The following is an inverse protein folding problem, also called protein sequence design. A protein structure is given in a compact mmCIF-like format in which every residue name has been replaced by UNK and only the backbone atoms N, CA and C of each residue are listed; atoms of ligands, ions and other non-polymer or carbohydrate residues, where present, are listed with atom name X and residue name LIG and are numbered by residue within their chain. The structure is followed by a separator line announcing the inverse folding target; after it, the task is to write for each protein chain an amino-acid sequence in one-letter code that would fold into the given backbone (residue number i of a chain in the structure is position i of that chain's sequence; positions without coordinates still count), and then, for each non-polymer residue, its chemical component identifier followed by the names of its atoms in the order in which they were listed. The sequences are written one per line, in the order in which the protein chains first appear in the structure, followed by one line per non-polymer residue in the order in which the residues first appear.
data_IF_903220295264
#
_entry.id   IF_903220295264
#
_cell.length_a   1.000
_cell.length_b   1.000
_cell.length_c   1.000
_cell.angle_alpha   90.00
_cell.angle_beta   90.00
_cell.angle_gamma   90.00
#
_symmetry.space_group_name_H-M   'P 1'
#
loop_
_entity.id
_entity.type
_entity.pdbx_description
1 polymer ?
#
# COMPACT_ATOMS: atom_id res chain seq x y z
N UNK A 1 -15.86 7.88 16.14
CA UNK A 1 -15.12 8.50 16.77
C UNK A 1 -13.84 8.51 15.40
N UNK A 2 -13.50 9.29 14.59
CA UNK A 2 -13.03 9.41 14.17
C UNK A 2 -11.27 8.99 14.78
N UNK A 3 -10.54 7.83 13.69
CA UNK A 3 -9.21 7.86 14.59
C UNK A 3 -8.43 8.98 13.87
N UNK A 4 -8.10 8.98 14.96
CA UNK A 4 -6.70 9.91 14.77
C UNK A 4 -5.37 9.45 14.65
N UNK A 5 -4.53 9.51 13.59
CA UNK A 5 -3.43 9.08 13.51
C UNK A 5 -2.03 10.00 13.45
N UNK A 6 -1.54 9.42 13.32
CA UNK A 6 0.56 10.53 12.87
C UNK A 6 0.27 10.83 11.55
N UNK A 7 0.79 11.60 11.55
CA UNK A 7 1.33 12.03 9.48
C UNK A 7 2.74 11.91 10.05
N UNK A 8 2.93 11.01 8.54
CA UNK A 8 4.35 10.76 7.68
C UNK A 8 4.01 11.56 6.09
N UNK A 9 5.13 12.33 5.97
CA UNK A 9 5.40 13.20 4.59
C UNK A 9 6.17 11.87 3.62
N UNK A 10 5.42 11.59 2.58
CA UNK A 10 6.35 10.66 1.78
C UNK A 10 6.81 11.39 0.51
N UNK A 11 7.46 11.95 0.16
CA UNK A 11 7.92 13.23 -0.56
C UNK A 11 6.93 14.45 -0.43
N UNK A 12 6.18 14.88 -1.57
CA UNK A 12 5.16 15.72 -1.12
C UNK A 12 3.55 15.18 -0.87
N UNK A 13 3.52 13.85 -0.63
CA UNK A 13 2.22 13.71 -0.35
C UNK A 13 2.08 13.53 1.40
N UNK A 14 1.10 14.06 2.07
CA UNK A 14 1.11 13.70 3.31
C UNK A 14 -0.22 11.90 3.40
N UNK A 15 0.45 11.49 4.36
CA UNK A 15 -0.04 10.04 4.72
C UNK A 15 -0.59 10.35 6.28
N UNK A 16 -1.89 9.89 6.54
CA UNK A 16 -2.30 10.22 8.28
C UNK A 16 -2.37 11.58 8.60
N UNK A 17 -2.76 11.91 9.73
CA UNK A 17 -3.32 13.31 10.33
C UNK A 17 -4.35 13.63 9.84
N UNK A 18 -5.25 13.11 9.09
CA UNK A 18 -6.79 13.49 8.42
C UNK A 18 -6.48 14.03 7.34
N UNK A 19 -5.04 13.76 6.53
CA UNK A 19 -4.75 14.13 5.34
C UNK A 19 -5.71 13.06 4.13
N UNK A 20 -5.96 13.40 3.18
CA UNK A 20 -6.82 12.74 1.81
C UNK A 20 -6.12 11.39 2.26
N UNK A 21 -6.98 10.43 2.01
CA UNK A 21 -6.18 9.09 1.38
C UNK A 21 -5.63 8.70 0.08
N UNK A 22 -4.38 8.33 0.40
CA UNK A 22 -3.26 7.88 -0.92
C UNK A 22 -3.97 6.69 -1.84
N UNK A 23 -4.02 6.97 -2.73
CA UNK A 23 -3.42 6.03 -3.79
C UNK A 23 -2.47 5.40 -4.27
N UNK A 24 -1.68 4.54 -3.61
CA UNK A 24 -0.78 3.70 -3.81
C UNK A 24 -0.32 2.79 -5.29
N UNK A 25 0.65 2.43 -5.95
CA UNK A 25 0.82 1.53 -7.25
C UNK A 25 2.10 0.86 -6.99
N UNK A 26 2.30 0.13 -7.57
CA UNK A 26 3.99 -0.56 -7.54
C UNK A 26 4.30 -1.21 -9.06
N UNK A 27 5.38 -0.63 -9.63
CA UNK A 27 5.78 -0.65 -10.60
C UNK A 27 5.92 -2.21 -11.18
N UNK A 28 5.88 -2.77 -12.49
CA UNK A 28 5.98 -4.38 -12.50
C UNK A 28 6.79 -4.26 -13.53
N UNK A 29 7.71 -3.40 -14.20
CA UNK A 29 9.30 -3.02 -14.76
C UNK A 29 10.47 -3.21 -13.69
N UNK A 30 11.40 -4.00 -14.33
CA UNK A 30 12.55 -4.32 -13.64
C UNK A 30 13.36 -2.69 -13.43
N UNK A 31 13.45 -2.32 -12.03
CA UNK A 31 14.16 -1.15 -11.79
C UNK A 31 15.00 -0.94 -12.26
N UNK A 32 15.73 -1.37 -12.88
CA UNK A 32 17.42 -1.46 -13.64
C UNK A 32 17.06 -1.09 -15.00
N UNK A 33 15.73 -1.29 -15.70
CA UNK A 33 15.21 -0.60 -16.83
C UNK A 33 14.53 0.84 -16.60
N UNK A 34 15.07 1.78 -16.66
CA UNK A 34 14.90 3.56 -16.21
C UNK A 34 14.09 3.89 -17.13
N UNK A 35 13.88 3.23 -18.87
CA UNK A 35 13.61 4.31 -19.78
C UNK A 35 11.91 3.53 -19.25
N UNK A 36 11.59 2.07 -19.07
CA UNK A 36 10.24 1.39 -18.98
C UNK A 36 9.50 1.53 -17.93
N UNK A 37 10.67 1.84 -17.20
CA UNK A 37 9.67 2.76 -15.57
C UNK A 37 9.58 3.29 -15.31
N UNK A 38 10.31 4.90 -16.16
CA UNK A 38 10.09 5.70 -15.97
C UNK A 38 8.49 6.33 -16.47
N UNK A 39 8.37 5.57 -17.98
CA UNK A 39 7.03 5.46 -18.93
C UNK A 39 5.71 4.76 -18.18
N UNK A 40 5.83 3.78 -17.27
CA UNK A 40 5.18 3.42 -16.52
C UNK A 40 5.11 4.05 -15.57
N UNK A 41 5.33 5.53 -14.63
CA UNK A 41 5.41 5.99 -13.61
C UNK A 41 4.78 7.17 -14.11
N UNK A 42 4.66 7.87 -15.17
CA UNK A 42 4.04 8.57 -15.96
C UNK A 42 2.63 8.03 -15.87
N UNK A 43 2.36 6.89 -16.45
CA UNK A 43 1.02 6.34 -16.81
C UNK A 43 0.05 5.76 -15.40
N UNK A 44 1.10 6.00 -14.53
CA UNK A 44 0.32 5.81 -13.03
C UNK A 44 0.18 6.98 -12.56
N UNK A 45 1.05 7.89 -12.79
CA UNK A 45 0.39 9.81 -12.57
C UNK A 45 -0.52 10.04 -13.32
N UNK A 46 -0.83 9.86 -14.35
CA UNK A 46 -2.23 9.90 -15.26
C UNK A 46 -3.27 9.50 -14.76
N UNK A 47 -2.82 8.16 -14.45
CA UNK A 47 -4.41 7.40 -14.07
C UNK A 47 -4.87 8.17 -12.03
N UNK A 48 -4.08 8.82 -11.96
CA UNK A 48 -4.52 9.27 -10.78
C UNK A 48 -3.49 8.73 -9.57
N UNK A 49 -2.47 7.96 -9.31
CA UNK A 49 -1.51 7.36 -8.45
C UNK A 49 -1.03 8.55 -8.00
N UNK A 50 -0.52 8.50 -6.75
CA UNK A 50 -0.33 9.58 -5.65
C UNK A 50 1.00 9.36 -5.38
N UNK A 51 1.20 7.63 -4.69
CA UNK A 51 2.69 7.08 -4.46
C UNK A 51 2.95 5.99 -5.48
N UNK A 52 4.48 5.58 -6.07
CA UNK A 52 4.87 4.95 -6.76
C UNK A 52 5.68 3.90 -5.88
N UNK A 53 5.71 2.08 -5.67
CA UNK A 53 7.12 1.59 -5.21
C UNK A 53 7.56 0.62 -6.35
N UNK A 54 8.66 0.75 -6.24
CA UNK A 54 9.48 0.22 -6.98
C UNK A 54 10.71 -0.99 -6.03
N UNK A 55 10.98 -2.01 -6.89
CA UNK A 55 11.77 -3.25 -5.87
C UNK A 55 12.94 -3.05 -5.96
N UNK A 56 13.80 -3.09 -5.04
CA UNK A 56 15.68 -2.48 -4.94
C UNK A 56 15.71 -3.86 -4.31
N UNK A 57 16.47 -4.50 -5.37
CA UNK A 57 16.70 -6.30 -4.36
C UNK A 57 18.29 -5.80 -4.37
N UNK A 58 19.12 -5.01 -4.75
CA UNK A 58 20.75 -4.79 -5.38
C UNK A 58 21.03 -3.43 -5.28
N UNK A 59 21.87 -3.21 -5.07
CA UNK A 59 23.21 -1.78 -5.11
C UNK A 59 22.72 -1.38 -6.73
N UNK A 60 22.85 -2.18 -7.85
CA UNK A 60 22.72 -1.83 -8.86
C UNK A 60 21.39 -1.36 -9.31
N UNK A 61 20.62 -1.95 -8.89
CA UNK A 61 19.06 -1.57 -8.52
C UNK A 61 18.56 -0.13 -7.68
N UNK A 62 19.53 0.58 -6.63
CA UNK A 62 19.64 1.43 -5.70
C UNK A 62 19.74 2.56 -6.54
N UNK A 63 20.91 2.42 -7.81
CA UNK A 63 21.77 3.55 -8.20
C UNK A 63 20.66 3.70 -9.48
N UNK A 64 20.06 2.94 -9.99
CA UNK A 64 18.92 2.94 -11.34
C UNK A 64 17.81 3.50 -10.71
N UNK A 65 17.28 3.33 -9.26
CA UNK A 65 16.15 3.93 -8.34
C UNK A 65 17.13 5.60 -8.34
N UNK A 66 17.86 5.95 -8.39
CA UNK A 66 18.22 7.21 -7.67
C UNK A 66 17.83 7.83 -9.21
N UNK A 67 18.61 7.51 -10.25
CA UNK A 67 18.37 7.85 -11.66
C UNK A 67 16.71 8.23 -11.63
N UNK A 68 16.06 7.12 -11.63
CA UNK A 68 14.50 7.23 -11.95
C UNK A 68 13.73 8.42 -11.04
N UNK A 69 14.21 8.21 -9.86
CA UNK A 69 13.80 9.39 -8.45
C UNK A 69 13.54 10.55 -8.98
N UNK A 70 15.14 11.20 -10.35
CA UNK A 70 15.47 12.48 -10.22
C UNK A 70 14.13 13.35 -11.37
N UNK A 71 13.53 11.92 -12.70
CA UNK A 71 12.93 12.93 -13.42
C UNK A 71 11.48 11.72 -13.12
N UNK A 72 10.96 10.97 -11.92
CA UNK A 72 9.65 10.45 -11.50
C UNK A 72 8.34 11.73 -11.14
N UNK A 73 7.88 11.69 -11.95
CA UNK A 73 6.48 12.21 -11.60
C UNK A 73 6.05 12.27 -9.93
N UNK A 74 6.23 11.37 -9.58
CA UNK A 74 5.64 10.88 -8.24
C UNK A 74 6.49 10.33 -7.11
N UNK A 75 6.25 10.99 -5.85
CA UNK A 75 6.77 10.04 -4.72
C UNK A 75 7.71 8.66 -4.69
N UNK A 76 8.52 7.90 -4.46
CA UNK A 76 8.79 6.88 -4.79
C UNK A 76 9.01 5.60 -3.63
N UNK A 77 8.77 4.96 -3.59
CA UNK A 77 8.94 4.19 -2.39
C UNK A 77 10.01 2.94 -2.78
N UNK A 78 10.97 2.50 -2.22
CA UNK A 78 12.13 1.44 -2.09
C UNK A 78 11.14 0.21 -1.40
N UNK A 79 11.43 -0.65 -2.18
CA UNK A 79 10.63 -1.87 -1.92
C UNK A 79 11.90 -2.80 -1.83
N UNK A 80 12.41 -3.01 -0.52
CA UNK A 80 13.75 -4.01 -0.11
C UNK A 80 13.10 -5.16 0.95
N UNK A 81 13.61 -6.37 0.19
CA UNK A 81 12.69 -7.64 1.11
C UNK A 81 13.94 -8.48 1.42
N UNK A 82 15.23 -8.24 1.77
CA UNK A 82 16.36 -9.00 2.41
C UNK A 82 17.26 -8.23 2.29
N UNK A 83 18.09 -7.43 1.68
CA UNK A 83 19.04 -6.93 2.08
C UNK A 83 19.34 -5.44 2.29
N UNK A 84 19.29 -5.44 3.85
CA UNK A 84 19.24 -4.17 4.59
C UNK A 84 19.72 -3.31 3.69
N UNK A 85 21.23 -3.43 2.97
CA UNK A 85 22.24 -2.00 2.67
C UNK A 85 21.37 -2.18 1.00
N UNK A 86 20.37 -2.82 0.97
CA UNK A 86 19.62 -1.79 -0.21
C UNK A 86 18.96 -0.94 0.11
N UNK A 87 18.52 -0.74 1.13
CA UNK A 87 17.98 -0.02 2.12
C UNK A 87 18.37 1.29 2.50
N UNK A 88 19.56 1.07 2.57
CA UNK A 88 20.75 2.30 2.83
C UNK A 88 20.46 2.57 1.10
N UNK A 89 21.60 2.37 0.25
CA UNK A 89 21.89 2.65 -0.92
C UNK A 89 20.47 3.58 -1.67
N UNK A 90 19.03 2.77 -1.38
CA UNK A 90 18.03 3.00 -1.67
C UNK A 90 17.57 4.53 -1.19
N UNK A 91 17.91 4.91 0.33
CA UNK A 91 17.94 6.06 1.30
C UNK A 91 18.60 7.14 0.49
N UNK A 92 20.21 6.82 0.36
CA UNK A 92 21.08 7.15 -0.36
C UNK A 92 20.60 8.43 -1.42
N UNK A 93 19.90 7.63 -2.26
CA UNK A 93 19.67 7.80 -3.50
C UNK A 93 18.40 8.34 -3.63
N UNK A 94 17.89 8.88 -2.82
CA UNK A 94 17.08 9.78 -2.50
C UNK A 94 15.20 9.15 -2.64
N UNK A 95 15.03 7.84 -2.16
CA UNK A 95 13.85 7.49 -1.76
C UNK A 95 12.80 8.72 -0.93
N UNK A 96 11.48 8.28 -0.74
CA UNK A 96 10.46 8.97 -0.40
C UNK A 96 10.11 8.31 0.88
N UNK A 97 10.21 7.04 0.68
CA UNK A 97 10.03 6.19 1.91
C UNK A 97 10.88 4.91 1.64
N UNK A 98 11.24 4.18 2.49
CA UNK A 98 11.31 3.02 2.59
C UNK A 98 10.22 1.43 3.17
N UNK A 99 10.08 0.84 2.64
CA UNK A 99 9.29 -0.43 3.16
C UNK A 99 10.41 -1.70 3.43
N UNK A 100 10.39 -1.95 4.61
CA UNK A 100 10.97 -3.33 4.83
C UNK A 100 10.11 -4.49 5.69
N UNK A 101 10.82 -5.88 5.45
CA UNK A 101 9.88 -6.51 7.27
C UNK A 101 10.98 -6.58 7.72
N UNK A 102 11.19 -5.72 8.96
CA UNK A 102 12.31 -6.30 9.67
C UNK A 102 12.78 -7.50 10.36
N UNK A 103 11.86 -8.50 9.76
CA UNK A 103 12.26 -9.84 10.57
C UNK A 103 12.89 -10.49 9.07
N UNK A 104 13.21 -9.68 8.24
CA UNK A 104 14.15 -10.52 6.75
C UNK A 104 15.11 -9.66 6.56
N UNK A 105 15.21 -8.74 7.00
CA UNK A 105 16.58 -7.73 7.16
C UNK A 105 17.69 -8.30 8.49
N UNK A 106 17.38 -9.17 9.10
CA UNK A 106 18.76 -9.42 10.24
C UNK A 106 18.94 -9.41 11.14
N UNK A 107 19.69 -8.83 12.02
CA UNK A 107 19.76 -8.45 13.32
C UNK A 107 19.57 -7.47 13.16
N UNK A 108 19.54 -6.83 14.78
CA UNK A 108 18.84 -5.54 15.38
C UNK A 108 19.83 -4.46 14.88
N UNK A 109 21.51 -4.60 15.09
CA UNK A 109 22.55 -3.96 14.17
C UNK A 109 22.09 -3.67 13.37
N UNK A 110 21.71 -4.25 12.02
CA UNK A 110 21.39 -3.92 10.20
C UNK A 110 19.86 -2.87 11.01
N UNK A 111 19.14 -3.28 11.14
CA UNK A 111 18.12 -2.87 11.36
C UNK A 111 18.44 -1.29 11.96
N UNK A 112 19.28 -0.71 12.69
CA UNK A 112 19.73 -0.24 13.67
C UNK A 112 20.81 0.97 12.15
N UNK A 113 20.98 0.34 11.44
CA UNK A 113 21.82 1.00 9.90
C UNK A 113 20.56 1.53 9.20
N UNK A 114 19.64 0.65 8.66
CA UNK A 114 18.59 1.39 8.45
C UNK A 114 18.44 2.46 8.67
N UNK A 115 17.74 1.93 10.21
CA UNK A 115 17.32 3.13 10.84
C UNK A 115 18.17 4.97 10.52
N UNK A 116 19.44 4.62 10.64
CA UNK A 116 20.63 6.01 11.06
C UNK A 116 19.94 6.53 9.43
N UNK A 117 20.50 5.67 8.14
CA UNK A 117 19.90 6.20 7.16
C UNK A 117 19.07 6.70 6.49
N UNK A 118 17.69 6.16 7.08
CA UNK A 118 16.15 6.99 6.87
C UNK A 118 16.29 8.06 7.71
N UNK A 119 16.51 8.24 9.00
CA UNK A 119 16.49 9.25 10.00
C UNK A 119 17.79 10.70 9.05
N UNK A 120 18.56 9.98 8.91
CA UNK A 120 19.84 11.02 8.19
C UNK A 120 18.76 11.67 6.80
N UNK A 121 18.18 11.10 6.03
CA UNK A 121 17.47 11.91 5.45
C UNK A 121 15.82 12.02 5.05
N UNK A 122 15.39 12.13 6.50
CA UNK A 122 14.25 12.17 7.18
C UNK A 122 12.85 11.79 6.05
N UNK A 123 13.26 10.17 5.80
CA UNK A 123 11.96 9.29 5.19
C UNK A 123 11.77 7.98 6.09
N UNK A 124 10.19 8.38 5.89
CA UNK A 124 9.41 7.29 6.79
C UNK A 124 9.68 5.88 6.17
N UNK A 125 9.61 5.07 7.13
CA UNK A 125 10.04 3.51 7.14
C UNK A 125 8.40 2.60 7.15
N UNK A 126 8.25 2.02 6.13
CA UNK A 126 6.77 0.96 6.07
C UNK A 126 7.26 -0.16 6.71
N UNK A 127 6.51 -0.84 7.86
CA UNK A 127 6.61 -2.11 8.19
C UNK A 127 5.92 -3.14 7.30
N UNK A 128 6.53 -3.84 6.52
CA UNK A 128 5.12 -4.70 5.96
C UNK A 128 5.04 -5.88 6.57
N UNK A 129 4.18 -6.43 7.51
CA UNK A 129 3.94 -7.78 7.58
C UNK A 129 2.78 -8.49 6.31
N UNK A 130 3.13 -9.78 6.01
CA UNK A 130 2.42 -10.55 5.30
C UNK A 130 1.92 -12.31 5.68
N UNK A 131 0.94 -12.22 6.14
CA UNK A 131 0.78 -13.82 6.65
C UNK A 131 1.64 -14.64 6.01
N UNK A 132 1.96 -14.90 4.37
CA UNK A 132 2.94 -15.61 3.79
C UNK A 132 4.52 -15.71 4.29
N UNK A 133 4.85 -14.64 4.58
CA UNK A 133 6.19 -14.50 5.73
C UNK A 133 6.26 -14.33 7.29
N UNK A 134 5.12 -14.87 7.92
CA UNK A 134 5.28 -15.12 9.35
C UNK A 134 6.68 -15.48 9.93
N UNK A 135 7.38 -14.89 10.85
CA UNK A 135 8.56 -15.22 11.68
C UNK A 135 7.77 -16.64 12.55
N UNK A 136 9.08 -18.00 12.02
CA UNK A 136 8.79 -18.95 12.82
C UNK A 136 8.15 -19.44 13.94
N UNK A 137 8.69 -18.27 15.23
CA UNK A 137 8.22 -18.34 16.50
C UNK A 137 7.01 -17.85 16.39
N UNK A 138 6.53 -17.07 15.63
CA UNK A 138 5.33 -16.54 15.84
C UNK A 138 4.34 -17.18 15.10
N UNK A 139 4.44 -17.73 14.13
CA UNK A 139 4.15 -19.24 13.26
C UNK A 139 3.80 -20.37 14.00
N UNK A 140 4.48 -20.83 15.05
CA UNK A 140 4.68 -21.64 15.62
C UNK A 140 3.82 -21.82 16.74
N UNK A 141 3.91 -19.99 17.71
CA UNK A 141 3.09 -19.75 18.94
C UNK A 141 1.68 -19.81 18.37
N UNK A 142 0.99 -19.33 17.27
CA UNK A 142 -0.36 -19.08 16.80
C UNK A 142 -0.84 -20.37 15.57
N UNK A 143 -0.13 -21.29 15.34
CA UNK A 143 -0.23 -22.37 14.26
C UNK A 143 -1.06 -21.86 13.06
N UNK A 144 -1.30 -20.65 12.58
CA UNK A 144 -1.19 -20.37 11.21
C UNK A 144 -1.10 -18.40 11.53
N UNK A 145 -1.28 -18.02 10.05
CA UNK A 145 -1.17 -16.60 10.00
C UNK A 145 -2.51 -15.74 10.62
N UNK A 146 -3.25 -15.97 11.62
CA UNK A 146 -4.11 -15.02 12.20
C UNK A 146 -4.04 -13.76 12.46
N UNK A 147 -5.09 -13.09 12.73
CA UNK A 147 -4.79 -11.60 12.75
C UNK A 147 -3.89 -11.18 14.03
N UNK A 148 -4.16 -11.75 15.15
CA UNK A 148 -2.96 -11.63 16.11
C UNK A 148 -1.61 -11.86 15.76
N UNK A 149 -1.32 -12.74 15.06
CA UNK A 149 0.00 -13.30 15.02
C UNK A 149 0.41 -12.14 13.68
N UNK A 150 -0.34 -11.54 12.84
CA UNK A 150 0.12 -10.32 12.24
C UNK A 150 0.34 -9.08 12.62
N UNK A 151 -0.78 -9.26 13.37
CA UNK A 151 -0.45 -7.44 14.89
C UNK A 151 0.47 -8.16 15.81
N UNK A 152 1.01 -8.85 16.41
CA UNK A 152 1.94 -9.44 16.94
C UNK A 152 3.39 -9.19 16.34
N UNK A 153 3.40 -9.74 15.03
CA UNK A 153 4.75 -9.52 14.29
C UNK A 153 4.99 -8.03 14.19
N UNK A 154 3.72 -7.22 13.83
CA UNK A 154 4.18 -5.73 13.20
C UNK A 154 4.62 -5.12 14.47
N UNK A 155 4.03 -5.53 15.79
CA UNK A 155 4.22 -4.24 17.37
C UNK A 155 5.93 -5.06 17.37
N UNK A 156 5.98 -5.92 17.47
CA UNK A 156 7.78 -6.78 17.64
C UNK A 156 8.37 -5.62 16.71
N UNK A 157 8.22 -4.94 15.47
CA UNK A 157 9.08 -4.89 14.17
C UNK A 157 8.60 -3.26 14.51
N UNK A 158 7.43 -2.76 15.13
CA UNK A 158 7.94 -1.50 15.86
C UNK A 158 8.73 -1.17 17.08
N UNK A 159 8.84 -2.38 17.82
CA UNK A 159 9.39 -2.02 19.31
C UNK A 159 10.99 -1.64 19.16
N UNK A 160 11.21 -2.84 17.78
CA UNK A 160 12.58 -2.65 17.40
C UNK A 160 13.10 -1.54 16.53
N UNK A 161 11.87 -0.64 15.98
CA UNK A 161 12.34 0.37 15.09
C UNK A 161 12.34 1.47 16.82
N UNK A 162 11.61 1.46 17.82
CA UNK A 162 11.38 2.45 19.21
C UNK A 162 12.89 2.07 19.13
N UNK A 163 13.85 1.08 19.42
CA UNK A 163 15.09 0.63 20.04
C UNK A 163 15.93 2.01 19.42
N UNK A 164 15.58 2.07 18.58
CA UNK A 164 16.69 2.69 17.45
C UNK A 164 15.43 4.51 17.95
N UNK A 165 15.16 4.42 18.87
CA UNK A 165 14.61 6.02 18.37
C UNK A 165 13.69 6.53 17.29
N UNK A 166 13.13 5.92 16.44
CA UNK A 166 12.59 6.17 15.36
C UNK A 166 10.78 5.78 15.06
N UNK A 167 10.17 6.72 14.79
CA UNK A 167 8.98 6.81 15.06
C UNK A 167 8.27 7.57 13.59
N UNK A 168 8.66 7.72 12.79
CA UNK A 168 8.44 8.52 11.10
C UNK A 168 7.76 6.63 10.44
N UNK A 169 6.42 5.97 11.06
CA UNK A 169 6.51 4.62 10.66
C UNK A 169 5.14 4.77 10.10
N UNK A 170 5.04 3.69 8.82
CA UNK A 170 3.76 3.12 8.44
C UNK A 170 3.72 1.85 8.67
N UNK A 171 2.52 1.32 8.84
CA UNK A 171 2.41 0.15 8.98
C UNK A 171 1.33 -0.39 7.92
N UNK A 172 1.38 -1.69 7.41
CA UNK A 172 1.01 -2.80 6.13
C UNK A 172 0.55 -4.21 6.88
N UNK A 173 -0.62 -4.88 7.18
CA UNK A 173 -0.78 -6.11 7.57
C UNK A 173 -1.55 -7.01 6.24
N UNK A 174 -0.90 -7.87 5.63
CA UNK A 174 -1.28 -8.16 4.18
C UNK A 174 -1.71 -9.64 4.33
N UNK A 175 -3.06 -10.05 4.20
CA UNK A 175 -3.69 -11.99 3.78
C UNK A 175 -4.29 -11.47 2.49
N UNK A 176 -4.37 -12.63 2.19
CA UNK A 176 -4.88 -13.15 1.39
C UNK A 176 -6.71 -13.54 1.41
N UNK A 177 -6.80 -13.44 2.82
CA UNK A 177 -7.99 -14.52 3.83
C UNK A 177 -8.72 -13.10 3.81
N UNK A 178 -10.03 -12.44 3.57
CA UNK A 178 -10.68 -10.82 3.73
C UNK A 178 -10.74 -11.04 5.36
N UNK A 179 -11.20 -11.96 5.72
CA UNK A 179 -11.81 -12.00 7.04
C UNK A 179 -10.51 -11.65 7.97
N UNK A 180 -9.35 -12.21 7.50
CA UNK A 180 -8.02 -12.26 8.73
C UNK A 180 -7.61 -10.82 9.08
N UNK A 181 -7.69 -10.12 7.24
CA UNK A 181 -7.16 -9.13 6.68
C UNK A 181 -7.93 -7.82 7.61
N UNK A 182 -9.22 -7.76 7.98
CA UNK A 182 -10.23 -7.17 8.58
C UNK A 182 -10.20 -6.83 9.59
N UNK A 183 -9.79 -8.34 10.05
CA UNK A 183 -9.32 -8.05 11.75
C UNK A 183 -8.24 -7.80 12.06
N UNK A 184 -7.13 -8.05 11.05
CA UNK A 184 -5.87 -7.53 11.41
C UNK A 184 -5.99 -6.21 11.69
N UNK A 185 -6.09 -5.28 10.33
CA UNK A 185 -6.31 -3.70 10.72
C UNK A 185 -7.42 -3.13 11.72
N UNK A 186 -8.66 -4.18 12.24
CA UNK A 186 -8.71 -3.14 13.14
C UNK A 186 -8.10 -3.30 14.81
N UNK A 187 -7.91 -4.97 14.98
CA UNK A 187 -7.35 -5.24 16.23
C UNK A 187 -5.54 -3.97 16.09
N UNK A 188 -5.01 -3.72 15.44
CA UNK A 188 -3.76 -2.97 15.05
C UNK A 188 -4.24 -1.35 15.36
N UNK A 189 -5.48 -0.91 14.68
CA UNK A 189 -5.94 0.52 14.91
C UNK A 189 -6.22 0.47 16.35
N UNK A 190 -6.59 -0.39 16.78
CA UNK A 190 -6.95 -0.27 18.51
C UNK A 190 -5.75 -0.12 19.58
N UNK A 191 -4.15 -0.26 18.65
CA UNK A 191 -3.12 -0.99 19.21
C UNK A 191 -2.28 0.37 19.05
N UNK A 192 -2.54 0.96 18.00
CA UNK A 192 -1.47 2.02 17.19
C UNK A 192 -2.15 3.18 16.59
N UNK A 193 -1.67 4.63 16.63
CA UNK A 193 -1.78 5.75 16.39
C UNK A 193 -0.97 5.69 14.93
N UNK A 194 -0.19 5.21 14.56
CA UNK A 194 0.17 4.88 13.26
C UNK A 194 -0.46 5.21 11.95
N UNK A 195 -0.18 5.62 10.59
CA UNK A 195 -0.89 5.58 9.48
C UNK A 195 -1.08 3.55 9.13
N UNK A 196 -1.82 3.29 8.70
CA UNK A 196 -1.99 1.72 8.09
C UNK A 196 -2.27 2.00 6.75
N UNK A 197 -1.34 1.41 5.82
CA UNK A 197 -1.43 1.11 4.65
C UNK A 197 -2.22 -0.34 3.87
N UNK A 198 -3.23 0.22 3.37
CA UNK A 198 -4.56 -1.02 3.52
C UNK A 198 -4.12 -1.36 1.87
N UNK A 199 -4.29 -3.45 2.10
CA UNK A 199 -3.93 -4.02 1.22
C UNK A 199 -4.58 -5.35 0.91
N UNK A 200 -5.04 -6.07 0.04
CA UNK A 200 -4.70 -8.07 0.37
C UNK A 200 -3.67 -8.23 -0.43
N UNK A 201 -3.34 -9.22 -0.44
CA UNK A 201 -2.10 -9.94 -1.18
C UNK A 201 -2.74 -10.77 -1.82
N UNK A 202 -2.06 -11.47 -2.67
CA UNK A 202 -2.64 -12.74 -3.27
C UNK A 202 -3.84 -12.45 -3.97
N UNK A 203 -3.99 -11.38 -3.78
CA UNK A 203 -6.01 -11.54 -4.28
C UNK A 203 -6.38 -12.28 -5.56
N UNK A 204 -5.70 -12.87 -6.80
CA UNK A 204 -5.96 -13.55 -7.91
C UNK A 204 -6.47 -12.70 -8.38
N UNK A 205 -7.16 -13.24 -9.98
CA UNK A 205 -7.43 -12.34 -10.64
C UNK A 205 -7.92 -11.22 -10.76
N UNK A 206 -7.83 -10.11 -12.07
CA UNK A 206 -8.33 -8.93 -12.29
C UNK A 206 -9.61 -8.84 -10.87
N UNK A 207 -10.78 -10.06 -11.66
CA UNK A 207 -11.99 -9.78 -11.41
C UNK A 207 -12.45 -10.32 -9.51
N UNK A 208 -11.45 -10.95 -9.37
CA UNK A 208 -11.60 -11.92 -7.77
C UNK A 208 -10.95 -10.77 -6.74
N UNK A 209 -9.78 -10.23 -7.42
CA UNK A 209 -8.80 -9.57 -6.63
C UNK A 209 -9.05 -8.10 -6.50
N UNK A 210 -10.17 -7.41 -7.47
CA UNK A 210 -11.08 -6.05 -6.73
C UNK A 210 -12.24 -6.75 -6.28
N UNK A 211 -12.86 -7.66 -6.29
CA UNK A 211 -13.43 -7.83 -4.89
C UNK A 211 -13.03 -8.23 -3.96
N UNK A 212 -12.30 -8.53 -3.68
CA UNK A 212 -11.25 -9.10 -2.47
C UNK A 212 -11.11 -7.36 -1.66
N UNK A 213 -10.72 -6.55 -2.27
CA UNK A 213 -9.96 -5.66 -2.36
C UNK A 213 -11.15 -4.32 -2.26
N UNK A 214 -12.26 -4.38 -2.94
CA UNK A 214 -13.62 -3.70 -2.23
C UNK A 214 -14.39 -4.25 -0.57
N UNK A 215 -14.22 -5.73 -0.81
CA UNK A 215 -14.34 -6.50 0.58
C UNK A 215 -14.09 -5.86 2.01
N UNK A 216 -12.75 -5.86 1.57
CA UNK A 216 -11.78 -5.42 3.02
C UNK A 216 -11.73 -3.87 2.86
N UNK A 217 -11.68 -2.81 1.58
CA UNK A 217 -11.68 -1.82 2.21
C UNK A 217 -12.52 -1.34 2.35
N UNK A 218 -13.63 -1.23 1.78
CA UNK A 218 -15.18 -0.94 2.60
C UNK A 218 -15.60 -1.36 4.05
N UNK A 219 -15.24 -2.59 4.31
CA UNK A 219 -15.56 -2.81 6.18
C UNK A 219 -14.49 -1.74 6.25
N UNK A 220 -13.06 -1.67 5.89
CA UNK A 220 -12.03 -0.55 7.06
C UNK A 220 -12.43 0.94 7.06
N UNK A 221 -12.51 1.28 5.87
CA UNK A 221 -12.47 2.48 5.83
C UNK A 221 -13.99 2.73 6.00
N UNK A 222 -15.34 2.53 6.06
CA UNK A 222 -16.50 2.57 7.04
C UNK A 222 -16.21 2.77 8.10
N UNK A 223 -15.34 2.06 8.80
CA UNK A 223 -14.62 1.74 10.32
C UNK A 223 -13.53 3.64 10.84
N UNK A 224 -13.25 4.07 9.59
CA UNK A 224 -12.15 5.44 9.96
C UNK A 224 -10.82 4.56 9.85
N UNK A 225 -10.65 3.73 9.32
CA UNK A 225 -9.30 2.20 9.37
C UNK A 225 -9.01 2.72 7.89
N UNK A 226 -7.63 3.09 7.78
CA UNK A 226 -7.01 3.62 6.76
C UNK A 226 -6.47 4.78 5.85
N UNK A 227 -5.39 4.99 5.83
CA UNK A 227 -4.69 6.06 5.50
C UNK A 227 -4.06 5.98 4.36
N UNK A 228 -3.61 4.79 3.74
CA UNK A 228 -3.45 4.90 2.30
C UNK A 228 -3.65 3.50 1.89
N UNK A 229 -3.65 2.94 0.91
CA UNK A 229 -4.23 1.51 0.09
C UNK A 229 -3.55 1.28 -1.32
N UNK A 230 -3.43 0.13 -1.47
CA UNK A 230 -2.99 -0.02 -3.37
C UNK A 230 -3.92 -1.91 -3.39
N UNK A 231 -4.52 -1.26 -4.51
CA UNK A 231 -5.39 -2.78 -4.85
C UNK A 231 -4.17 -3.30 -5.43
N UNK A 232 -4.15 -4.88 -5.49
CA UNK A 232 -2.96 -5.67 -6.02
C UNK A 232 -3.31 -6.47 -7.29
N UNK A 233 -3.27 -6.61 -8.18
CA UNK A 233 -4.20 -7.68 -9.49
C UNK A 233 -3.06 -7.93 -10.29
N UNK A 234 -3.31 -9.43 -10.80
CA UNK A 234 -2.57 -10.08 -12.16
C UNK A 234 -2.61 -9.41 -13.21
N UNK A 235 -2.67 -7.72 -13.43
CA UNK A 235 -2.75 -7.00 -14.75
C UNK A 235 -2.09 -5.84 -14.73
N UNK A 236 -1.74 -4.83 -15.40
CA UNK A 236 -1.06 -3.77 -15.94
C UNK A 236 -1.48 -2.82 -14.50
N UNK A 237 -0.48 -2.33 -13.93
CA UNK A 237 -0.52 -1.62 -12.57
C UNK A 237 -1.40 -0.53 -12.78
N UNK A 238 -1.58 -0.22 -13.81
CA UNK A 238 -2.73 1.24 -14.19
C UNK A 238 -3.99 0.77 -13.77
N UNK A 239 -4.32 -0.80 -14.18
CA UNK A 239 -5.54 -1.01 -13.61
C UNK A 239 -6.08 -0.72 -12.48
N UNK A 240 -5.11 -1.23 -11.44
CA UNK A 240 -5.00 -1.01 -9.96
C UNK A 240 -5.14 0.00 -9.30
N UNK A 241 -4.80 0.99 -9.93
CA UNK A 241 -5.17 2.86 -9.86
C UNK A 241 -6.70 2.98 -10.36
N UNK A 242 -7.26 2.40 -11.14
CA UNK A 242 -8.59 2.40 -11.54
C UNK A 242 -9.20 1.66 -10.54
N UNK A 243 -9.08 0.23 -10.23
CA UNK A 243 -10.23 -0.04 -9.53
C UNK A 243 -9.59 0.54 -8.17
N UNK A 244 -9.02 1.15 -7.54
CA UNK A 244 -8.86 1.69 -6.40
C UNK A 244 -9.57 2.77 -6.22
N UNK A 245 -9.62 3.59 -7.75
CA UNK A 245 -10.49 4.57 -7.55
C UNK A 245 -12.20 4.36 -7.36
N UNK A 246 -12.48 3.16 -8.23
CA UNK A 246 -13.65 2.84 -8.48
C UNK A 246 -14.32 2.29 -7.16
N UNK A 247 -13.47 1.69 -6.03
CA UNK A 247 -13.95 1.45 -4.80
C UNK A 247 -14.05 2.51 -3.93
N UNK A 248 -13.11 3.79 -4.41
CA UNK A 248 -13.32 5.31 -3.17
C UNK A 248 -14.51 5.75 -3.78
N UNK A 249 -15.04 5.54 -4.70
CA UNK A 249 -16.42 6.11 -5.86
C UNK A 249 -17.31 5.65 -4.89
N UNK A 250 -17.21 3.98 -5.16
CA UNK A 250 -18.53 3.53 -4.65
C UNK A 250 -18.60 3.69 -3.02
N UNK A 251 -17.98 3.63 -2.22
CA UNK A 251 -17.85 4.01 -0.76
C UNK A 251 -18.33 5.61 -0.28
N UNK A 252 -18.04 6.76 -1.71
CA UNK A 252 -18.70 7.68 -1.37
C UNK A 252 -17.19 8.46 -0.78
N UNK A 253 -15.90 8.40 -0.84
CA UNK A 253 -14.78 8.81 -0.57
C UNK A 253 -13.98 9.29 -1.79
N UNK A 254 -14.61 9.90 -2.69
CA UNK A 254 -14.11 10.63 -4.01
C UNK A 254 -13.26 11.71 -3.31
N UNK A 255 -11.98 12.32 -3.93
CA UNK A 255 -11.51 13.09 -3.79
C UNK A 255 -11.07 14.25 -4.65
N UNK A 256 -12.40 14.14 -6.35
CA UNK A 256 -12.31 14.31 -7.05
C UNK A 256 -13.78 15.52 -7.26
N UNK A 257 -13.63 16.72 -6.68
CA UNK A 257 -14.70 17.62 -6.53
C UNK A 257 -15.83 17.03 -7.85
N UNK A 258 -17.42 17.34 -7.15
CA UNK A 258 -18.05 16.66 -7.68
C UNK A 258 -18.23 17.62 -9.38
N UNK A 259 -17.49 16.84 -10.21
CA UNK A 259 -17.50 17.01 -11.47
C UNK A 259 -18.58 15.83 -11.37
N UNK A 260 -19.81 15.77 -11.26
CA UNK A 260 -20.92 14.76 -11.93
C UNK A 260 -20.60 14.73 -13.38
N UNK A 261 -20.17 14.00 -14.36
CA UNK A 261 -20.34 13.28 -15.63
C UNK A 261 -21.63 12.74 -14.74
N UNK A 262 -22.80 12.75 -14.65
CA UNK A 262 -23.68 11.87 -14.94
C UNK A 262 -23.71 11.46 -16.01
N UNK A 263 -23.29 10.53 -16.74
CA UNK A 263 -23.36 9.25 -17.56
C UNK A 263 -24.77 8.65 -17.14
N UNK A 264 -25.86 9.30 -17.54
CA UNK A 264 -27.44 9.21 -17.73
C UNK A 264 -26.75 7.89 -18.71
N UNK A 265 -26.47 7.12 -18.74
CA UNK A 265 -26.78 5.59 -19.29
C UNK A 265 -28.68 5.31 -19.04
N UNK A 266 -29.35 6.67 -19.94
CA UNK A 266 -30.81 5.93 -19.80
C UNK A 266 -30.65 4.84 -20.59
N UNK A 267 -30.74 3.71 -19.66
CA UNK A 267 -31.56 2.53 -20.33
C UNK A 267 -33.18 2.88 -20.33
N UNK A 268 -32.89 3.35 -21.59
CA UNK A 268 -34.34 2.53 -22.35
C UNK A 268 -35.02 1.12 -22.10
N UNK A 269 -35.36 1.67 -21.00
CA UNK A 269 -36.31 0.29 -21.05
C UNK A 269 -37.17 -0.04 -21.96
N UNK A 270 -37.13 -1.76 -23.03
CA UNK A 270 -38.33 -1.70 -23.96
C UNK A 270 -39.92 -1.97 -23.07
N UNK A 271 -40.58 -0.87 -22.56
CA UNK A 271 -41.61 -0.73 -22.47
C UNK A 271 -42.40 -0.53 -23.90
N UNK A 272 -42.60 -1.66 -24.74
CA UNK A 272 -43.90 -1.39 -25.68
C UNK A 272 -44.08 -2.89 -26.17
N UNK A 273 -44.09 -3.85 -25.45
CA UNK A 273 -44.63 -4.97 -26.67
C UNK A 273 -46.51 -5.26 -26.01
N UNK A 274 -47.09 -4.00 -26.71
CA UNK A 274 -48.51 -4.42 -26.79
C UNK A 274 -48.77 -5.75 -27.49
N UNK A 275 -49.39 -6.47 -26.91
CA UNK A 275 -50.41 -7.64 -27.16
C UNK A 275 -51.61 -7.35 -27.85
N UNK A 276 -51.44 -7.13 -29.18
CA UNK A 276 -52.23 -7.09 -30.18
C UNK A 276 -53.14 -8.82 -30.13
N UNK A 277 -53.68 -9.41 -29.72
CA UNK A 277 -54.69 -10.24 -29.28
C UNK A 277 -54.96 -11.00 -30.89
N UNK A 278 -55.46 -11.96 -31.13
CA UNK A 278 -56.02 -12.75 -32.37
C UNK A 278 -57.78 -12.41 -32.27
N UNK A 279 -58.25 -11.91 -33.18
CA UNK A 279 -59.62 -12.68 -33.78
C UNK A 279 -59.58 -12.92 -35.52
#
# INVERSE_FOLDING_TARGET
MERKTKQIMVGGVAIGGGAPLSIQSMANTKTTDVEATLCQLHRLKEAGCHVARLTVPDEKAARAFGRIRRDSPLPLVADIHFDYKAAIWAAEEGADKVRINPGNIGSDEKVGEVVRACRKHQIPIRIGVNGGSLEKDILAKYGAPTAEALVESAMSHVEKLHRWDFDDICISLKSSDVKTNIAAYRLMAEKTDYPLHLGVTEAGTRYMGTLKSAAAFGALLLDDIGDTLRVSLTADPVREVYAAKDILKALGLNQEGARSEEHTSELQSPQNLVWRGLR
#
